data_IF_445840734708
#
_entry.id   IF_445840734708
#
_cell.length_a   1.000
_cell.length_b   1.000
_cell.length_c   1.000
_cell.angle_alpha   90.00
_cell.angle_beta   90.00
_cell.angle_gamma   90.00
#
_symmetry.space_group_name_H-M   'P 1'
#
loop_
_entity.id
_entity.type
_entity.pdbx_description
1 polymer ?
#
# COMPACT_ATOMS: atom_id res chain seq x y z
N UNK A 1 -4.26 -1.16 10.72
CA UNK A 1 -2.74 -0.68 11.60
C UNK A 1 -2.32 0.25 11.19
N UNK A 2 -1.13 0.78 12.05
CA UNK A 2 -0.49 2.15 11.72
C UNK A 2 0.20 1.82 10.83
N UNK A 3 0.70 2.48 9.61
CA UNK A 3 1.76 3.34 8.78
C UNK A 3 2.48 3.89 9.44
N UNK A 4 4.03 3.13 9.57
CA UNK A 4 5.06 3.98 9.72
C UNK A 4 5.88 4.97 9.29
N UNK A 5 5.78 4.63 7.82
CA UNK A 5 6.10 5.10 6.69
C UNK A 5 5.81 5.09 5.84
N UNK A 6 6.11 6.07 4.65
CA UNK A 6 5.73 6.13 3.14
C UNK A 6 6.61 6.85 2.24
N UNK A 7 7.71 5.67 1.19
CA UNK A 7 8.30 6.25 0.39
C UNK A 7 7.90 6.68 -0.28
N UNK A 8 7.16 6.77 -1.06
CA UNK A 8 6.26 7.53 -2.36
C UNK A 8 5.65 8.60 -1.92
N UNK A 9 6.90 10.02 -2.59
CA UNK A 9 6.52 11.10 -1.88
C UNK A 9 5.04 11.76 -2.59
N UNK A 10 4.47 11.86 -3.66
CA UNK A 10 2.91 12.30 -3.67
C UNK A 10 2.62 11.28 -2.79
N UNK A 11 2.61 9.81 -2.66
CA UNK A 11 1.79 9.16 -1.56
C UNK A 11 1.51 9.98 -0.22
N UNK A 12 2.75 10.03 -0.30
CA UNK A 12 3.33 10.33 1.53
C UNK A 12 2.37 11.96 1.90
N UNK A 13 2.00 13.01 0.96
CA UNK A 13 1.45 13.71 1.16
C UNK A 13 -0.14 13.67 1.01
N UNK A 14 -0.32 12.87 0.39
CA UNK A 14 -2.02 12.09 -0.06
C UNK A 14 -2.88 11.26 1.09
N UNK A 15 -1.12 10.90 2.23
CA UNK A 15 -1.72 10.43 3.57
C UNK A 15 -1.80 11.57 4.50
N UNK A 16 -0.99 12.19 4.21
CA UNK A 16 -0.94 13.22 5.37
C UNK A 16 -1.02 14.41 5.59
N UNK A 17 -1.14 14.98 4.30
CA UNK A 17 -2.31 15.99 4.02
C UNK A 17 -3.15 16.25 3.01
N UNK A 18 -3.49 15.49 2.59
CA UNK A 18 -4.90 15.18 1.94
C UNK A 18 -4.60 15.98 0.95
N UNK A 19 -3.67 15.67 -0.13
CA UNK A 19 -3.37 16.27 -0.98
C UNK A 19 -2.50 15.28 -2.46
N UNK A 20 -3.64 15.45 -2.83
CA UNK A 20 -3.23 14.55 -4.25
C UNK A 20 -3.00 14.98 -5.69
N UNK A 21 -1.97 16.06 -5.10
CA UNK A 21 -1.22 16.61 -6.43
C UNK A 21 -0.05 15.77 -6.92
N UNK A 22 0.26 14.98 -6.36
CA UNK A 22 1.62 14.03 -6.56
C UNK A 22 0.80 12.25 -7.20
N UNK A 23 -0.59 11.92 -6.88
CA UNK A 23 -1.09 11.05 -7.51
C UNK A 23 -2.28 11.26 -8.91
N UNK A 24 -2.15 10.20 -9.92
CA UNK A 24 -3.09 10.69 -10.60
C UNK A 24 -4.30 10.89 -10.20
N UNK A 25 -5.03 11.53 -10.88
CA UNK A 25 -6.26 12.26 -10.33
C UNK A 25 -7.12 10.73 -10.57
N UNK A 26 -7.32 10.09 -11.73
CA UNK A 26 -8.22 8.90 -11.84
C UNK A 26 -8.49 7.59 -10.66
N UNK A 27 -6.50 7.61 -10.28
CA UNK A 27 -6.37 5.95 -8.85
C UNK A 27 -6.52 6.91 -7.94
N UNK A 28 -6.50 8.35 -7.72
CA UNK A 28 -7.05 9.19 -6.08
C UNK A 28 -7.92 8.10 -5.16
N UNK A 29 -9.40 8.06 -5.84
CA UNK A 29 -10.25 7.66 -5.06
C UNK A 29 -9.66 6.04 -5.20
N UNK A 30 -9.42 5.00 -5.91
CA UNK A 30 -8.75 3.80 -5.43
C UNK A 30 -7.62 3.69 -4.47
N UNK A 31 -6.93 4.91 -4.31
CA UNK A 31 -5.74 4.47 -3.53
C UNK A 31 -6.47 4.84 -1.99
N UNK A 32 -7.23 5.82 -1.86
CA UNK A 32 -7.99 6.60 -0.48
C UNK A 32 -8.66 5.24 -0.26
N UNK A 33 -9.53 4.52 -0.74
CA UNK A 33 -9.90 2.95 -0.24
C UNK A 33 -9.14 2.00 0.12
N UNK A 34 -8.14 2.17 -0.58
CA UNK A 34 -6.56 1.24 -0.37
C UNK A 34 -6.56 1.91 1.12
N UNK A 35 -5.86 2.71 0.93
CA UNK A 35 -5.00 3.57 1.91
C UNK A 35 -5.76 2.85 3.41
N UNK A 36 -7.44 3.51 3.57
CA UNK A 36 -8.27 3.59 4.48
C UNK A 36 -8.26 1.85 5.07
N UNK A 37 -8.30 0.72 4.42
CA UNK A 37 -8.68 -0.39 4.57
C UNK A 37 -7.05 -0.50 5.31
N UNK A 38 -5.94 -0.14 5.03
CA UNK A 38 -5.07 -0.85 5.53
C UNK A 38 -4.67 0.02 7.25
N UNK A 39 -5.54 1.26 7.31
CA UNK A 39 -5.25 1.97 8.78
C UNK A 39 -6.25 1.31 9.41
N UNK A 40 -7.16 0.82 8.47
CA UNK A 40 -8.39 0.01 9.73
C UNK A 40 -8.19 -1.79 10.20
N UNK A 41 -7.41 -1.91 8.90
CA UNK A 41 -6.98 -3.67 9.29
C UNK A 41 -6.20 -3.76 10.68
N UNK A 42 -6.61 -5.14 11.34
CA UNK A 42 -5.57 -5.53 12.33
C UNK A 42 -4.79 -6.53 12.19
N UNK A 43 -5.32 -7.33 11.03
CA UNK A 43 -4.25 -8.50 10.73
C UNK A 43 -3.70 -8.44 9.16
N UNK A 44 -2.48 -9.08 9.11
CA UNK A 44 -2.62 -9.19 7.07
C UNK A 44 -3.59 -10.08 6.60
N UNK A 45 -3.97 -11.32 7.40
CA UNK A 45 -5.27 -12.25 7.02
C UNK A 45 -6.11 -11.65 6.32
N UNK A 46 -6.66 -9.88 6.57
CA UNK A 46 -7.51 -9.15 6.14
C UNK A 46 -7.15 -9.06 4.44
N UNK A 47 -6.02 -8.79 4.49
CA UNK A 47 -5.66 -8.60 3.17
C UNK A 47 -6.21 -8.93 1.74
N UNK A 48 -6.87 -10.42 2.25
CA UNK A 48 -6.62 -11.21 1.00
C UNK A 48 -8.55 -11.48 1.03
N UNK A 49 -8.87 -10.54 1.69
CA UNK A 49 -10.33 -10.68 1.42
C UNK A 49 -11.17 -9.14 0.48
N UNK A 50 -10.55 -8.58 -0.45
CA UNK A 50 -10.51 -7.87 -1.93
C UNK A 50 -9.66 -8.81 -2.50
N UNK A 51 -11.05 -9.39 -3.53
CA UNK A 51 -9.80 -9.86 -4.43
C UNK A 51 -9.40 -9.45 -6.01
N UNK A 52 -10.10 -8.20 -5.93
CA UNK A 52 -9.46 -7.33 -7.13
C UNK A 52 -8.26 -6.64 -7.09
N UNK A 53 -7.82 -6.74 -5.58
CA UNK A 53 -6.24 -6.23 -5.13
C UNK A 53 -5.15 -7.15 -5.26
N UNK A 54 -5.41 -8.07 -5.77
CA UNK A 54 -4.58 -9.58 -6.15
C UNK A 54 -3.44 -9.78 -5.01
N UNK A 55 -4.00 -9.42 -3.67
CA UNK A 55 -2.73 -9.40 -3.13
C UNK A 55 -1.77 -10.81 -2.77
N UNK A 56 -0.28 -10.02 -2.69
CA UNK A 56 0.65 -11.58 -2.83
C UNK A 56 1.78 -11.13 -1.97
N UNK A 57 2.66 -11.76 -1.30
CA UNK A 57 3.78 -11.85 -0.94
C UNK A 57 5.07 -11.55 -2.17
N UNK A 58 5.82 -10.93 -2.65
CA UNK A 58 6.91 -10.92 -3.31
C UNK A 58 8.12 -12.11 -2.86
N UNK A 59 8.57 -12.88 -3.97
CA UNK A 59 9.47 -13.66 -3.68
C UNK A 59 11.32 -13.02 -3.90
N UNK A 60 12.00 -13.94 -3.85
CA UNK A 60 13.31 -13.50 -3.80
C UNK A 60 13.50 -12.18 -2.91
N UNK A 61 14.61 -11.16 -3.57
CA UNK A 61 15.14 -10.16 -2.79
C UNK A 61 14.19 -9.45 -1.78
N UNK A 62 13.25 -9.56 -2.38
CA UNK A 62 11.96 -8.82 -1.79
C UNK A 62 10.97 -9.82 -0.61
N UNK A 63 11.50 -10.95 -0.76
CA UNK A 63 10.54 -11.82 0.47
C UNK A 63 9.88 -10.97 1.37
N UNK A 64 8.45 -11.29 1.49
CA UNK A 64 8.09 -10.71 2.55
C UNK A 64 7.38 -9.48 2.40
N UNK A 65 7.90 -8.79 1.04
CA UNK A 65 7.13 -7.34 1.27
C UNK A 65 5.70 -7.87 0.29
N UNK A 66 4.25 -7.17 0.97
CA UNK A 66 3.51 -7.46 0.05
C UNK A 66 2.94 -6.48 -0.98
N UNK A 67 2.68 -6.82 -2.07
CA UNK A 67 1.64 -6.23 -3.09
C UNK A 67 0.67 -6.03 -4.02
N UNK A 68 0.13 -5.21 -3.75
CA UNK A 68 -1.52 -5.10 -4.00
C UNK A 68 -1.99 -4.67 -5.57
N UNK A 69 -2.63 -4.61 -6.43
CA UNK A 69 -2.69 -4.17 -7.45
C UNK A 69 -4.11 -3.19 -7.64
N UNK A 70 -3.33 -1.80 -8.25
CA UNK A 70 -3.35 -0.94 -8.34
C UNK A 70 -4.09 -0.53 -9.61
N UNK A 71 -3.01 -0.02 -10.54
CA UNK A 71 -3.87 -0.41 -12.28
C UNK A 71 -2.41 -1.23 -12.74
N UNK A 72 -2.74 -1.84 -13.94
CA UNK A 72 -1.70 -2.78 -14.80
C UNK A 72 -0.10 -2.11 -14.39
N UNK A 73 -0.32 -1.55 -14.42
CA UNK A 73 1.44 -1.11 -14.30
C UNK A 73 1.74 -0.39 -13.13
N UNK A 74 0.77 -0.19 -11.86
CA UNK A 74 1.18 0.18 -10.29
C UNK A 74 0.95 -0.76 -9.76
N UNK A 75 1.26 -0.89 -8.63
CA UNK A 75 1.50 -1.75 -7.19
C UNK A 75 1.74 -0.86 -5.72
N UNK A 76 0.87 -1.20 -5.10
CA UNK A 76 1.12 -0.60 -3.70
C UNK A 76 1.83 -1.42 -2.67
N UNK A 77 3.04 -1.41 -2.30
CA UNK A 77 3.80 -2.14 -1.11
C UNK A 77 4.47 -1.57 -0.36
N UNK A 78 4.59 -2.71 0.53
CA UNK A 78 4.80 -2.70 2.12
C UNK A 78 5.36 -3.96 2.35
N UNK A 79 6.00 -4.04 4.06
CA UNK A 79 6.32 -5.44 4.60
C UNK A 79 5.79 -4.35 6.29
N UNK A 80 5.25 -5.80 6.81
CA UNK A 80 4.77 -5.38 8.16
C UNK A 80 5.75 -5.78 9.29
N UNK A 81 6.08 -4.52 10.06
CA UNK A 81 6.93 -4.74 11.19
C UNK A 81 6.21 -6.19 12.02
N UNK A 82 6.82 -7.04 12.50
CA UNK A 82 6.04 -8.29 12.93
C UNK A 82 6.19 -8.26 15.08
N UNK A 83 7.10 -6.90 14.85
CA UNK A 83 7.39 -6.66 16.18
C UNK A 83 6.44 -5.68 17.08
N UNK A 84 6.22 -4.77 16.33
CA UNK A 84 5.34 -3.35 16.45
C UNK A 84 3.61 -3.62 15.61
N UNK A 85 3.64 -4.61 14.57
CA UNK A 85 2.74 -5.11 14.13
C UNK A 85 2.30 -3.28 13.28
N UNK A 86 2.92 -3.15 12.71
CA UNK A 86 3.14 -1.57 11.92
C UNK A 86 3.57 -1.95 10.14
N UNK A 87 2.56 -1.33 9.38
CA UNK A 87 3.12 -1.05 7.72
C UNK A 87 4.22 -0.16 8.08
N UNK A 88 5.13 -1.01 6.83
CA UNK A 88 6.80 -0.01 7.03
C UNK A 88 6.87 -0.27 5.37
N UNK A 89 7.65 0.79 4.62
CA UNK A 89 8.14 1.19 3.54
C UNK A 89 6.97 0.85 2.63
N UNK A 90 5.63 1.49 2.86
CA UNK A 90 4.85 1.93 2.14
C UNK A 90 5.06 3.16 0.61
N UNK A 91 4.82 2.30 -0.66
CA UNK A 91 5.31 2.58 -1.70
C UNK A 91 4.69 2.49 -2.55
N UNK A 92 4.03 3.54 -3.60
CA UNK A 92 3.71 3.01 -5.57
C UNK A 92 4.07 3.15 -5.92
N UNK A 93 4.56 1.52 -6.80
CA UNK A 93 5.57 1.39 -7.83
C UNK A 93 5.29 1.12 -8.86
N UNK A 94 5.78 1.40 -9.83
CA UNK A 94 5.66 1.09 -11.21
C UNK A 94 6.44 -0.10 -11.27
N UNK A 95 4.64 -1.23 -12.01
CA UNK A 95 5.64 -2.31 -11.96
C UNK A 95 5.59 -2.98 -13.22
N UNK A 96 7.10 -2.93 -14.09
CA UNK A 96 7.37 -3.39 -15.51
C UNK A 96 8.39 -4.72 -15.18
#
# INVERSE_FOLDING_TARGET
>A
MKIRNVIHKGLRRFISEDDAGGIPADVAPKLRKIVSFLQDMESETELRTVPSWKTHQLTGSRKGTWSLFVTRNWRLTFSIDQTSIEIIDLDYEDYH
#
